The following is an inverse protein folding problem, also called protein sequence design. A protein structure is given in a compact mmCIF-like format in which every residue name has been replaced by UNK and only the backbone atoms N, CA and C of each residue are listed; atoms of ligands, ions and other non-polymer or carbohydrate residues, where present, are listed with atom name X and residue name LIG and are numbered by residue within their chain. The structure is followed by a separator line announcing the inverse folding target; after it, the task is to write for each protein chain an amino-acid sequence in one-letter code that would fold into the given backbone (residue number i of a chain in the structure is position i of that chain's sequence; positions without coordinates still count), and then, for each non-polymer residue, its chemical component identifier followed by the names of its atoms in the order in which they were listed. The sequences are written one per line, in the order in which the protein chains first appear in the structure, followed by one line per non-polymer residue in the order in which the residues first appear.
data_IF_011661455741
#
_entry.id   IF_011661455741
#
_cell.length_a   1.000
_cell.length_b   1.000
_cell.length_c   1.000
_cell.angle_alpha   90.00
_cell.angle_beta   90.00
_cell.angle_gamma   90.00
#
_symmetry.space_group_name_H-M   'P 1'
#
loop_
_entity.id
_entity.type
_entity.pdbx_description
1 polymer ?
#
# COMPACT_ATOMS: atom_id res chain seq x y z
N UNK A 1 6.38 -15.81 17.24
CA UNK A 1 5.86 -16.06 16.26
C UNK A 1 5.78 -14.68 15.28
N UNK A 2 6.51 -15.03 14.14
CA UNK A 2 6.76 -13.70 13.43
C UNK A 2 6.09 -13.99 12.50
N UNK A 3 5.59 -15.19 11.81
CA UNK A 3 4.06 -15.22 10.86
C UNK A 3 3.04 -15.58 11.61
N UNK A 4 1.66 -15.18 11.18
CA UNK A 4 0.51 -15.06 12.23
C UNK A 4 -0.37 -15.70 10.88
N UNK A 5 -0.77 -16.89 10.81
CA UNK A 5 -1.46 -17.25 9.16
C UNK A 5 -3.01 -17.15 10.31
N UNK A 6 -3.69 -17.43 9.13
CA UNK A 6 -5.82 -17.49 9.25
C UNK A 6 -5.61 -17.10 10.78
N UNK A 7 -5.71 -15.76 10.70
CA UNK A 7 -5.96 -15.29 11.77
C UNK A 7 -7.47 -14.11 11.67
N UNK A 8 -8.26 -14.53 12.71
CA UNK A 8 -9.48 -13.85 12.62
C UNK A 8 -9.36 -12.28 12.76
N UNK A 9 -9.87 -11.03 12.00
CA UNK A 9 -9.74 -10.29 12.16
C UNK A 9 -10.51 -9.41 13.57
N UNK A 10 -11.51 -10.50 13.90
CA UNK A 10 -12.18 -10.42 15.23
C UNK A 10 -10.99 -9.90 15.91
N UNK A 11 -9.75 -11.07 16.69
CA UNK A 11 -8.94 -10.99 17.11
C UNK A 11 -7.81 -10.18 17.55
N UNK A 12 -7.61 -9.45 16.69
CA UNK A 12 -6.89 -8.15 16.24
C UNK A 12 -7.63 -7.15 17.29
N UNK A 13 -6.51 -6.71 18.41
CA UNK A 13 -6.77 -5.57 19.35
C UNK A 13 -5.44 -4.82 19.23
N UNK A 14 -5.89 -3.34 19.52
CA UNK A 14 -4.52 -2.46 19.56
C UNK A 14 -3.05 -2.82 20.53
N UNK A 15 -3.50 -3.61 21.21
CA UNK A 15 -2.11 -4.08 22.31
C UNK A 15 -1.99 -4.97 21.59
N UNK A 16 -2.27 -6.14 20.42
CA UNK A 16 -1.64 -7.17 20.20
C UNK A 16 -0.62 -6.83 18.82
N UNK A 17 -1.20 -5.76 17.85
CA UNK A 17 -0.90 -5.52 16.76
C UNK A 17 0.12 -3.83 17.42
N UNK A 18 0.37 -3.52 18.17
CA UNK A 18 1.49 -3.09 18.85
C UNK A 18 2.68 -3.50 19.25
N UNK A 19 2.69 -4.49 19.70
CA UNK A 19 3.65 -5.33 19.98
C UNK A 19 4.73 -5.76 18.50
N UNK A 20 5.63 -5.66 18.66
CA UNK A 20 6.88 -5.80 17.34
C UNK A 20 7.27 -7.36 17.72
N UNK A 21 6.80 -8.59 18.22
CA UNK A 21 7.02 -9.47 18.42
C UNK A 21 6.40 -10.71 16.45
N UNK A 22 5.94 -10.00 15.78
CA UNK A 22 5.40 -10.00 14.10
C UNK A 22 6.09 -9.46 13.11
N UNK A 23 6.49 -9.83 12.18
CA UNK A 23 6.11 -9.30 10.74
C UNK A 23 5.03 -9.55 9.79
N UNK A 24 4.42 -10.52 10.14
CA UNK A 24 3.15 -10.34 9.28
C UNK A 24 2.34 -10.98 9.59
N UNK A 25 1.06 -11.18 9.51
CA UNK A 25 -0.03 -11.68 9.77
C UNK A 25 -1.32 -11.49 8.72
N UNK A 26 -1.47 -12.74 8.37
CA UNK A 26 -2.42 -13.34 6.79
C UNK A 26 -3.77 -13.76 8.04
N UNK A 27 -4.46 -12.61 7.08
CA UNK A 27 -5.88 -12.70 7.98
C UNK A 27 -7.01 -13.86 7.06
N UNK A 28 -7.59 -14.02 7.98
CA UNK A 28 -8.70 -15.53 7.56
C UNK A 28 -10.20 -14.50 6.67
N UNK A 29 -9.45 -13.66 5.48
CA UNK A 29 -10.59 -12.87 4.99
C UNK A 29 -9.39 -13.14 3.92
N UNK A 30 -9.94 -12.56 2.43
CA UNK A 30 -10.18 -13.01 0.98
C UNK A 30 -10.94 -11.98 0.71
N UNK A 31 -9.88 -12.01 -1.04
CA UNK A 31 -10.75 -11.10 -1.83
C UNK A 31 -10.65 -11.63 -3.30
N UNK A 32 -11.83 -11.55 -4.07
CA UNK A 32 -12.02 -12.42 -5.37
C UNK A 32 -10.99 -12.35 -5.96
N UNK A 33 -9.86 -12.93 -6.69
CA UNK A 33 -8.84 -12.76 -7.41
C UNK A 33 -9.14 -12.71 -8.75
N UNK A 34 -10.39 -13.04 -9.08
CA UNK A 34 -11.04 -12.92 -10.76
C UNK A 34 -11.17 -10.97 -10.16
N UNK A 35 -12.03 -10.79 -9.55
CA UNK A 35 -12.57 -9.38 -8.93
C UNK A 35 -11.42 -8.11 -9.49
N UNK A 36 -9.87 -9.22 -8.71
CA UNK A 36 -8.95 -7.87 -8.39
C UNK A 36 -8.54 -7.96 -9.86
N UNK A 37 -8.21 -9.30 -10.51
CA UNK A 37 -7.91 -9.10 -11.68
C UNK A 37 -8.44 -8.17 -12.76
N UNK A 38 -9.91 -7.90 -13.11
CA UNK A 38 -10.96 -7.22 -14.05
C UNK A 38 -10.57 -5.76 -13.21
N UNK A 39 -10.11 -5.42 -12.32
CA UNK A 39 -9.99 -4.43 -11.21
C UNK A 39 -8.83 -3.69 -11.76
N UNK A 40 -7.69 -4.57 -12.19
CA UNK A 40 -6.55 -4.13 -12.68
C UNK A 40 -6.15 -4.23 -13.92
N UNK A 41 -6.68 -4.42 -14.97
CA UNK A 41 -7.49 -4.23 -16.23
C UNK A 41 -7.42 -3.48 -16.68
N UNK A 42 -8.63 -2.92 -15.81
CA UNK A 42 -9.43 -1.51 -16.09
C UNK A 42 -8.62 0.21 -15.77
N UNK A 43 -7.63 -0.42 -14.58
CA UNK A 43 -6.33 0.53 -14.10
C UNK A 43 -5.73 0.49 -15.39
N UNK A 44 -5.05 -0.83 -16.25
CA UNK A 44 -4.34 -0.17 -17.36
C UNK A 44 -5.11 0.07 -18.44
N UNK A 45 -5.97 -0.34 -19.10
CA UNK A 45 -6.67 0.09 -20.35
C UNK A 45 -7.10 1.91 -19.95
N UNK A 46 -7.87 1.66 -18.85
CA UNK A 46 -8.60 3.34 -18.81
C UNK A 46 -8.14 3.79 -18.35
N UNK A 47 -7.69 3.83 -17.04
CA UNK A 47 -7.19 4.21 -15.84
C UNK A 47 -5.26 4.63 -15.68
N UNK A 48 -4.90 4.00 -16.83
CA UNK A 48 -3.31 4.23 -16.95
C UNK A 48 -2.80 5.05 -17.05
N UNK A 49 -3.92 6.68 -17.07
CA UNK A 49 -3.14 7.58 -17.61
C UNK A 49 -3.36 8.91 -16.48
N UNK A 50 -4.00 8.03 -15.35
CA UNK A 50 -4.02 8.79 -13.94
C UNK A 50 -2.94 7.78 -13.19
N UNK A 51 -1.98 7.26 -13.89
CA UNK A 51 -1.00 6.48 -13.30
C UNK A 51 0.65 7.83 -12.78
N UNK A 52 0.70 7.62 -11.51
CA UNK A 52 1.57 8.09 -10.77
C UNK A 52 2.72 7.75 -11.23
N UNK A 53 3.74 8.71 -11.48
CA UNK A 53 5.11 8.08 -12.09
C UNK A 53 6.61 9.12 -11.08
N UNK A 54 7.06 8.06 -10.37
CA UNK A 54 7.87 8.40 -9.38
C UNK A 54 9.00 9.10 -9.90
N UNK A 55 9.30 9.58 -11.39
CA UNK A 55 10.71 9.67 -11.94
C UNK A 55 9.91 11.42 -12.67
N UNK A 56 8.90 11.43 -12.68
CA UNK A 56 8.25 13.15 -12.91
C UNK A 56 8.36 14.04 -11.76
N UNK A 57 9.35 14.93 -12.52
CA UNK A 57 9.95 16.12 -11.42
C UNK A 57 8.50 17.23 -11.64
N UNK A 58 7.20 16.96 -12.11
CA UNK A 58 6.54 18.07 -12.60
C UNK A 58 5.38 17.81 -10.45
N UNK A 59 5.38 16.68 -10.60
CA UNK A 59 4.93 16.21 -9.05
C UNK A 59 5.35 16.36 -7.83
N UNK A 60 6.99 15.97 -7.61
CA UNK A 60 7.64 15.76 -6.87
C UNK A 60 8.44 17.20 -6.30
N UNK A 61 8.90 17.62 -5.15
CA UNK A 61 9.90 18.62 -4.24
C UNK A 61 11.34 18.61 -5.34
N UNK A 62 11.45 19.73 -5.38
CA UNK A 62 12.46 19.70 -6.93
C UNK A 62 13.65 19.04 -5.98
N UNK A 63 14.14 19.30 -4.57
CA UNK A 63 14.94 18.76 -3.58
C UNK A 63 15.50 17.10 -3.66
N UNK A 64 13.73 16.54 -3.58
CA UNK A 64 13.21 14.92 -3.61
C UNK A 64 13.69 14.54 -4.70
N UNK A 65 13.09 15.44 -5.96
CA UNK A 65 13.19 14.53 -7.23
C UNK A 65 15.23 14.62 -8.06
N UNK A 66 16.29 16.42 -7.30
CA UNK A 66 17.44 15.92 -7.66
C UNK A 66 17.88 14.26 -6.69
N UNK A 67 17.57 14.66 -5.71
CA UNK A 67 18.48 13.41 -4.80
C UNK A 67 18.00 12.26 -5.44
N UNK A 68 17.09 12.12 -5.88
CA UNK A 68 16.48 10.90 -6.53
C UNK A 68 17.39 10.25 -7.64
N UNK A 69 17.55 11.45 -8.53
CA UNK A 69 17.94 11.32 -9.49
C UNK A 69 19.63 10.83 -9.37
N UNK A 70 20.38 12.18 -8.18
CA UNK A 70 21.61 11.46 -7.50
C UNK A 70 21.88 10.03 -7.07
N UNK A 71 20.99 9.66 -6.17
CA UNK A 71 21.01 8.46 -5.66
C UNK A 71 20.81 7.10 -6.51
N UNK A 72 20.37 7.50 -7.65
CA UNK A 72 19.67 6.23 -8.44
C UNK A 72 18.16 5.68 -8.20
N UNK A 73 17.80 6.32 -6.90
CA UNK A 73 16.84 5.17 -6.57
C UNK A 73 15.93 6.79 -6.32
N UNK A 74 14.34 5.78 -6.24
CA UNK A 74 13.32 7.23 -5.72
C UNK A 74 12.63 6.21 -4.23
N UNK A 75 13.10 7.04 -2.99
CA UNK A 75 13.25 6.88 -1.92
C UNK A 75 13.82 5.55 -1.47
N UNK A 76 12.92 4.71 -0.81
CA UNK A 76 13.64 3.40 -0.67
C UNK A 76 13.42 2.15 -1.76
N UNK A 77 12.88 2.75 -2.71
CA UNK A 77 13.13 2.09 -4.26
C UNK A 77 13.93 2.18 -5.39
N UNK A 78 14.84 0.94 -5.40
CA UNK A 78 15.81 0.89 -6.49
C UNK A 78 14.86 0.05 -7.83
N UNK A 79 14.73 1.57 -8.68
CA UNK A 79 13.84 1.05 -10.28
C UNK A 79 13.37 2.16 -9.96
N UNK A 80 12.26 2.08 -11.26
CA UNK A 80 10.94 2.80 -11.69
C UNK A 80 10.01 2.28 -10.86
N UNK A 81 9.21 3.08 -10.24
CA UNK A 81 8.03 2.79 -9.25
C UNK A 81 6.94 4.00 -9.77
N UNK A 82 5.60 2.75 -9.94
CA UNK A 82 4.11 3.62 -10.64
C UNK A 82 3.48 3.22 -9.63
N UNK A 83 2.53 4.00 -8.93
CA UNK A 83 1.38 3.81 -8.88
C UNK A 83 -0.26 5.14 -8.71
N UNK A 84 -0.82 3.63 -8.64
CA UNK A 84 -2.41 4.58 -8.49
C UNK A 84 -2.62 5.16 -7.30
N UNK A 85 -2.66 6.26 -6.59
CA UNK A 85 -3.16 6.99 -5.74
C UNK A 85 -5.02 6.82 -5.13
N UNK A 86 -5.43 6.31 -4.55
CA UNK A 86 -6.40 6.04 -4.47
C UNK A 86 -7.59 6.32 -3.55
N UNK A 87 -6.81 7.68 -2.50
CA UNK A 87 -7.49 8.29 -1.43
C UNK A 87 -6.08 9.75 -1.34
N UNK A 88 -7.15 11.13 -1.42
CA UNK A 88 -6.03 11.96 -1.50
C UNK A 88 -6.98 13.17 -0.31
N UNK A 89 -6.87 13.63 0.15
CA UNK A 89 -7.78 14.94 0.76
C UNK A 89 -8.82 16.05 0.14
N UNK A 90 -8.88 16.40 -0.97
CA UNK A 90 -9.60 16.87 -2.19
C UNK A 90 -9.50 15.79 -3.52
N UNK A 91 -10.85 15.91 -4.06
CA UNK A 91 -10.73 15.09 -5.58
C UNK A 91 -9.96 15.87 -6.35
N UNK A 92 -8.94 14.38 -6.95
CA UNK A 92 -8.03 14.85 -8.26
C UNK A 92 -7.87 14.01 -9.03
N UNK A 93 -7.07 14.45 -9.87
CA UNK A 93 -6.57 12.67 -11.14
C UNK A 93 -5.81 12.59 -10.45
N UNK A 94 -4.56 13.11 -10.53
CA UNK A 94 -2.98 12.61 -10.24
C UNK A 94 -2.28 12.81 -8.83
N UNK A 95 -3.13 12.29 -7.82
CA UNK A 95 -2.65 12.61 -6.79
C UNK A 95 -1.61 11.74 -5.97
N UNK A 96 -0.37 12.79 -5.47
CA UNK A 96 1.28 11.83 -5.10
C UNK A 96 0.84 11.23 -4.13
N UNK A 97 1.22 9.98 -4.32
CA UNK A 97 0.94 8.47 -3.08
C UNK A 97 1.73 9.18 -1.75
N UNK A 98 2.81 10.61 -1.76
CA UNK A 98 3.27 10.59 -0.44
C UNK A 98 3.20 11.99 -0.04
N UNK A 99 2.31 12.45 0.85
CA UNK A 99 2.73 13.95 1.21
C UNK A 99 4.07 14.98 1.11
N UNK A 100 5.14 13.63 2.21
CA UNK A 100 6.47 14.43 2.22
C UNK A 100 6.88 14.37 1.00
N UNK A 101 6.37 13.83 -0.22
CA UNK A 101 7.43 14.29 -1.42
C UNK A 101 6.63 14.87 -2.54
N UNK A 102 5.11 15.21 -2.27
CA UNK A 102 4.61 16.21 -2.98
C UNK A 102 4.96 17.01 -2.91
N UNK A 103 4.99 18.26 -4.37
CA UNK A 103 5.10 19.75 -4.59
C UNK A 103 4.22 20.60 -4.37
N UNK A 104 4.46 21.35 -2.71
CA UNK A 104 3.45 21.93 -2.28
C UNK A 104 2.78 23.25 -3.53
N UNK A 105 2.83 23.81 -4.52
CA UNK A 105 2.93 24.49 -5.84
C UNK A 105 1.86 23.48 -6.25
N UNK A 106 1.94 22.30 -6.56
CA UNK A 106 1.34 21.24 -7.53
C UNK A 106 0.30 21.14 -6.82
N UNK A 107 -0.09 20.50 -5.29
CA UNK A 107 -0.46 20.25 -3.74
C UNK A 107 -0.92 21.27 -3.52
N UNK A 108 -1.41 22.65 -3.40
CA UNK A 108 -1.91 24.07 -2.84
C UNK A 108 -2.26 22.84 -1.23
N UNK A 109 -3.39 22.33 -1.27
CA UNK A 109 -4.63 21.79 -0.30
C UNK A 109 -3.41 20.91 0.89
N UNK A 110 -2.30 20.55 0.93
CA UNK A 110 -1.09 19.88 1.61
C UNK A 110 -0.42 20.69 2.44
N UNK A 111 -0.36 22.01 1.57
CA UNK A 111 1.08 22.94 2.10
C UNK A 111 0.83 23.02 3.44
N UNK A 112 -0.23 23.33 3.92
CA UNK A 112 -0.42 23.86 5.59
C UNK A 112 -0.36 22.89 6.73
N UNK A 113 -0.75 21.78 6.12
CA UNK A 113 -1.59 20.60 6.66
C UNK A 113 -0.44 19.70 7.29
N UNK A 114 -0.58 18.96 8.76
CA UNK A 114 0.85 18.04 8.84
C UNK A 114 0.57 16.66 8.51
N UNK A 115 1.39 15.72 8.85
CA UNK A 115 1.69 14.54 7.83
C UNK A 115 0.00 13.46 8.24
N UNK A 116 -0.12 13.95 9.84
CA UNK A 116 -1.41 13.32 10.60
C UNK A 116 -2.59 13.62 10.30
N UNK A 117 -2.72 14.74 10.19
CA UNK A 117 -4.04 15.80 8.98
C UNK A 117 -4.17 15.05 7.68
N UNK A 118 -3.27 15.07 7.05
CA UNK A 118 -3.24 14.48 5.66
C UNK A 118 -3.87 13.29 6.11
N UNK A 119 -3.17 12.23 6.50
CA UNK A 119 -3.80 10.55 6.59
C UNK A 119 -5.27 11.01 7.25
N UNK A 120 -5.61 11.29 8.03
CA UNK A 120 -6.81 11.84 8.87
C UNK A 120 -7.63 12.24 7.74
N UNK A 121 -7.56 13.50 6.77
CA UNK A 121 -8.18 13.92 5.94
C UNK A 121 -8.59 13.00 4.27
N UNK A 122 -7.58 12.19 4.31
CA UNK A 122 -7.38 11.60 3.20
C UNK A 122 -8.52 10.45 2.91
N UNK A 123 -9.61 10.46 1.56
CA UNK A 123 -10.63 10.25 1.24
C UNK A 123 -10.45 9.31 -0.05
N UNK A 124 -11.52 8.22 -0.10
CA UNK A 124 -11.68 7.71 -1.18
C UNK A 124 -12.04 8.50 -2.71
N UNK A 125 -10.48 8.43 -3.51
CA UNK A 125 -10.93 9.42 -4.84
C UNK A 125 -12.04 8.42 -5.41
N UNK A 126 -13.26 9.24 -6.00
CA UNK A 126 -14.34 8.68 -6.76
C UNK A 126 -14.43 7.83 -7.59
N UNK A 127 -13.38 8.23 -8.95
CA UNK A 127 -12.80 7.76 -9.82
C UNK A 127 -12.16 6.34 -9.64
N UNK A 128 -11.67 5.87 -8.34
CA UNK A 128 -10.58 4.52 -8.16
C UNK A 128 -11.78 3.64 -7.26
N UNK A 129 -13.66 4.59 -7.08
CA UNK A 129 -14.31 3.46 -6.40
C UNK A 129 -15.62 2.88 -6.62
N UNK A 130 -15.12 1.87 -7.61
CA UNK A 130 -15.78 0.94 -8.17
C UNK A 130 -15.36 -0.85 -8.30
N UNK A 131 -16.10 -1.47 -8.88
CA UNK A 131 -15.65 -2.98 -8.75
C UNK A 131 -15.53 -3.54 -7.40
N UNK A 132 -14.21 -4.47 -7.32
CA UNK A 132 -13.82 -4.63 -6.01
C UNK A 132 -13.50 -3.94 -5.14
N UNK A 133 -12.55 -3.03 -5.62
CA UNK A 133 -12.56 -1.70 -4.40
C UNK A 133 -13.48 -1.09 -3.63
N UNK A 134 -14.42 -0.95 -4.30
CA UNK A 134 -15.41 -0.52 -3.54
C UNK A 134 -16.05 -1.32 -2.66
N UNK A 135 -16.28 -2.47 -3.11
CA UNK A 135 -17.20 -3.94 -2.21
C UNK A 135 -15.93 -4.09 -0.67
N UNK A 136 -14.49 -3.37 -1.01
CA UNK A 136 -13.62 -3.93 0.00
C UNK A 136 -13.84 -2.58 1.21
N UNK A 137 -13.83 -1.56 0.23
CA UNK A 137 -14.40 -0.47 1.26
C UNK A 137 -16.06 -0.80 1.94
N UNK A 138 -16.65 -0.87 1.25
CA UNK A 138 -17.97 -1.15 2.05
C UNK A 138 -18.22 -1.97 3.02
N UNK A 139 -17.34 -3.04 2.68
CA UNK A 139 -16.83 -4.13 4.00
C UNK A 139 -15.72 -3.60 5.16
N UNK A 140 -14.72 -3.12 4.35
CA UNK A 140 -13.78 -2.40 5.65
C UNK A 140 -14.02 -1.42 6.68
N UNK A 141 -15.02 -0.54 5.78
CA UNK A 141 -15.23 0.82 6.37
C UNK A 141 -13.72 1.69 6.21
N UNK A 142 -14.46 2.89 5.37
CA UNK A 142 -13.50 3.35 4.52
C UNK A 142 -12.71 4.63 6.46
N UNK A 143 -13.22 4.08 7.35
CA UNK A 143 -12.42 4.73 8.30
C UNK A 143 -11.19 4.04 9.05
N UNK A 144 -11.74 2.69 8.80
CA UNK A 144 -10.43 1.80 8.99
C UNK A 144 -9.06 2.01 8.01
N UNK A 145 -9.54 2.14 6.90
CA UNK A 145 -8.47 2.32 5.62
C UNK A 145 -8.33 3.83 5.40
N UNK A 146 -7.13 4.27 5.40
CA UNK A 146 -6.68 5.29 5.02
C UNK A 146 -5.55 5.23 3.82
N UNK A 147 -5.18 6.21 3.20
CA UNK A 147 -3.90 6.34 2.41
C UNK A 147 -3.50 5.54 1.24
N UNK A 148 -5.05 4.95 0.70
CA UNK A 148 -4.84 3.94 0.01
C UNK A 148 -4.04 4.02 -1.43
N UNK A 149 -3.83 2.95 -1.37
CA UNK A 149 -3.01 3.41 -3.07
C UNK A 149 -2.78 1.58 -3.56
N UNK A 150 -2.62 2.02 -5.18
CA UNK A 150 -1.98 0.38 -5.74
C UNK A 150 -0.45 0.66 -6.21
N UNK A 151 0.50 0.37 -5.72
CA UNK A 151 2.48 0.19 -6.00
C UNK A 151 1.79 -0.54 -7.42
N UNK A 152 3.01 -1.19 -8.25
CA UNK A 152 3.65 -1.42 -9.37
C UNK A 152 4.86 -1.81 -9.40
N UNK A 153 5.33 -2.88 -8.59
CA UNK A 153 6.63 -3.18 -9.05
C UNK A 153 7.09 -3.88 -10.07
N UNK A 154 7.84 -3.28 -10.68
CA UNK A 154 8.08 -3.87 -12.43
C UNK A 154 9.31 -5.10 -12.14
N UNK A 155 9.93 -6.17 -12.63
CA UNK A 155 10.65 -7.40 -12.70
C UNK A 155 12.20 -6.14 -12.42
N UNK A 156 12.84 -6.50 -11.63
CA UNK A 156 14.11 -6.35 -10.70
C UNK A 156 13.69 -5.16 -9.68
N UNK A 157 12.86 -4.98 -9.53
CA UNK A 157 12.68 -3.85 -8.40
C UNK A 157 12.79 -4.08 -7.07
N UNK A 158 13.77 -3.34 -6.49
CA UNK A 158 13.91 -4.12 -4.99
C UNK A 158 13.51 -2.81 -4.06
N UNK A 159 12.93 -2.58 -2.99
CA UNK A 159 12.45 -1.83 -2.11
C UNK A 159 13.57 -2.23 -1.12
N UNK A 160 14.93 -1.25 -0.29
CA UNK A 160 15.95 -1.51 0.11
C UNK A 160 15.14 -1.46 1.98
N UNK A 161 15.68 -2.57 2.64
CA UNK A 161 15.31 -2.80 3.82
C UNK A 161 15.57 -1.33 4.68
N UNK A 162 14.15 -0.97 5.35
CA UNK A 162 13.88 0.09 6.20
C UNK A 162 13.01 0.35 7.43
N UNK A 163 12.75 1.25 7.67
CA UNK A 163 11.63 1.13 8.91
C UNK A 163 10.54 2.12 8.42
N UNK A 164 9.44 2.05 8.74
CA UNK A 164 8.53 2.97 8.45
C UNK A 164 7.69 3.38 9.87
N UNK A 165 6.99 4.26 9.74
CA UNK A 165 6.15 4.83 11.08
C UNK A 165 5.51 3.71 11.85
N UNK A 166 4.64 3.68 13.10
CA UNK A 166 4.12 2.53 13.71
C UNK A 166 2.87 2.48 13.25
N UNK A 167 2.25 3.34 12.25
CA UNK A 167 0.84 2.33 11.44
C UNK A 167 0.76 2.01 10.74
N UNK A 168 0.07 0.86 11.06
CA UNK A 168 0.09 -0.77 10.38
C UNK A 168 -0.27 -0.71 8.81
N UNK A 169 0.37 -1.91 7.96
CA UNK A 169 -0.11 -1.43 7.06
C UNK A 169 -0.71 -2.88 6.51
N UNK A 170 -1.97 -2.61 5.44
CA UNK A 170 -2.98 -3.95 4.87
C UNK A 170 -2.19 -3.99 3.11
N UNK A 171 -1.88 -5.38 3.08
CA UNK A 171 -1.79 -5.56 1.81
C UNK A 171 -2.42 -6.41 1.50
N UNK A 172 -3.10 -6.45 -0.38
CA UNK A 172 -3.92 -7.33 -0.97
C UNK A 172 -2.79 -7.02 -2.32
N UNK A 173 -2.54 -8.88 -2.36
CA UNK A 173 -1.74 -8.93 -3.89
C UNK A 173 -2.56 -8.67 -4.72
N UNK A 174 -2.76 -7.69 -5.93
CA UNK A 174 -3.44 -8.07 -6.83
C UNK A 174 -2.90 -8.90 -8.05
N UNK A 175 -1.47 -8.85 -8.04
CA UNK A 175 -0.64 -9.60 -8.93
C UNK A 175 0.29 -9.89 -8.33
N UNK A 176 1.31 -11.64 -8.21
CA UNK A 176 2.82 -11.61 -7.89
C UNK A 176 3.18 -12.81 -9.00
N UNK A 177 4.54 -13.34 -8.39
CA UNK A 177 4.99 -14.21 -9.05
C UNK A 177 5.89 -14.72 -7.58
N UNK A 178 6.19 -16.11 -8.20
CA UNK A 178 7.14 -16.83 -7.40
C UNK A 178 8.78 -16.13 -6.58
N UNK A 179 8.99 -15.19 -7.68
CA UNK A 179 10.21 -14.49 -7.26
C UNK A 179 9.89 -13.17 -6.60
N UNK A 180 8.50 -12.47 -6.55
CA UNK A 180 8.62 -11.25 -5.39
C UNK A 180 8.30 -11.66 -3.94
N UNK A 181 8.93 -11.32 -3.15
CA UNK A 181 9.01 -11.15 -1.64
C UNK A 181 8.94 -10.55 -0.91
N UNK A 182 8.44 -10.21 0.14
CA UNK A 182 9.00 -9.67 0.97
C UNK A 182 10.19 -10.11 1.86
N UNK A 183 10.78 -9.56 2.63
CA UNK A 183 11.77 -9.62 3.35
C UNK A 183 11.81 -8.71 4.67
N UNK A 184 12.13 -9.08 5.85
CA UNK A 184 12.28 -8.52 7.25
C UNK A 184 13.34 -9.09 8.05
N UNK A 185 13.87 -7.86 9.15
CA UNK A 185 15.14 -8.34 9.44
C UNK A 185 15.99 -7.34 8.98
N UNK A 186 16.72 -6.90 9.91
CA UNK A 186 18.01 -5.73 9.45
C UNK A 186 19.17 -6.25 8.60
N UNK A 187 19.02 -7.72 7.78
CA UNK A 187 19.79 -8.05 6.71
C UNK A 187 18.66 -8.53 5.51
N UNK A 188 17.52 -8.47 6.02
CA UNK A 188 16.29 -9.58 5.08
C UNK A 188 16.25 -10.73 5.31
N UNK A 189 16.73 -11.13 6.40
CA UNK A 189 17.06 -12.64 6.68
C UNK A 189 16.16 -13.68 6.88
N UNK A 190 14.51 -12.98 7.43
CA UNK A 190 13.48 -13.78 6.99
C UNK A 190 12.49 -13.41 5.85
N UNK A 191 11.95 -14.01 4.86
CA UNK A 191 11.49 -13.92 3.76
C UNK A 191 10.02 -14.41 3.60
N UNK A 192 9.28 -13.90 2.81
CA UNK A 192 7.30 -14.06 3.12
C UNK A 192 6.88 -13.78 1.58
N UNK A 193 6.38 -15.05 1.26
CA UNK A 193 5.76 -15.26 -0.60
C UNK A 193 4.12 -14.59 0.29
N UNK A 194 3.68 -13.82 -0.58
CA UNK A 194 2.13 -13.03 -0.43
C UNK A 194 1.57 -13.79 -1.81
N UNK A 195 0.04 -14.13 -1.08
CA UNK A 195 -0.66 -15.04 -2.47
C UNK A 195 -1.82 -13.62 -3.04
N UNK A 196 -2.40 -13.54 -4.19
CA UNK A 196 -2.69 -13.03 -5.00
C UNK A 196 -4.41 -13.35 -4.13
N UNK A 197 -5.32 -12.41 -3.51
CA UNK A 197 -6.34 -12.20 -3.04
C UNK A 197 -6.59 -12.50 -1.20
N UNK A 198 -5.55 -13.09 -1.10
CA UNK A 198 -5.05 -12.99 0.57
C UNK A 198 -5.04 -11.40 1.00
N UNK A 199 -5.50 -11.14 2.52
CA UNK A 199 -4.89 -10.09 3.11
C UNK A 199 -4.19 -10.15 3.97
N UNK A 200 -3.11 -8.82 3.95
CA UNK A 200 -1.82 -9.10 4.94
C UNK A 200 -1.96 -7.92 5.75
N UNK A 201 -1.51 -7.72 7.14
CA UNK A 201 -1.04 -6.98 7.68
C UNK A 201 0.48 -7.12 8.10
N UNK A 202 1.49 -5.77 7.43
CA UNK A 202 2.49 -5.46 7.90
C UNK A 202 2.91 -4.83 8.89
N UNK A 203 4.19 -5.29 10.17
CA UNK A 203 4.87 -4.75 10.96
C UNK A 203 5.82 -3.22 10.23
N UNK A 204 5.29 -2.30 10.05
CA UNK A 204 6.13 -1.28 9.46
C UNK A 204 7.68 -0.86 10.35
N UNK A 205 7.44 -0.90 11.84
CA UNK A 205 8.26 -0.25 12.74
C UNK A 205 9.22 -1.93 12.71
N UNK A 206 9.00 -3.00 12.09
CA UNK A 206 10.19 -3.95 11.92
C UNK A 206 10.59 -3.78 10.69
N UNK A 207 12.34 -3.66 10.62
CA UNK A 207 13.12 -3.49 9.36
C UNK A 207 11.87 -4.35 8.45
N UNK A 208 11.82 -4.07 7.14
CA UNK A 208 11.71 -4.85 6.26
C UNK A 208 12.19 -4.18 4.83
N UNK A 209 11.66 -5.05 3.80
CA UNK A 209 11.68 -4.65 2.38
C UNK A 209 11.16 -5.55 1.15
N UNK A 210 11.22 -5.14 0.23
CA UNK A 210 10.66 -6.26 -1.03
C UNK A 210 11.55 -6.50 -2.14
N UNK A 211 11.66 -7.57 -2.86
CA UNK A 211 12.27 -7.24 -3.74
C UNK A 211 10.97 -8.41 -5.52
N UNK A 212 11.17 -7.83 -6.18
CA UNK A 212 10.63 -8.91 -7.56
C UNK A 212 11.68 -9.17 -8.35
N UNK A 213 11.89 -10.09 -7.91
CA UNK A 213 13.31 -10.67 -9.01
C UNK A 213 12.54 -11.92 -10.05
N UNK A 214 11.14 -11.97 -10.05
CA UNK A 214 10.25 -12.60 -11.44
C UNK A 214 10.76 -11.98 -12.30
N UNK A 215 9.28 -12.35 -13.62
CA UNK A 215 9.76 -11.91 -14.96
C UNK A 215 8.35 -11.15 -15.23
N UNK A 216 6.97 -10.83 -14.12
CA UNK A 216 6.47 -10.05 -14.75
C UNK A 216 5.74 -9.09 -13.13
N UNK A 217 5.06 -8.03 -13.24
CA UNK A 217 4.97 -6.80 -12.40
C UNK A 217 4.20 -7.51 -11.17
N UNK A 218 4.77 -7.07 -9.87
CA UNK A 218 4.06 -7.90 -8.70
C UNK A 218 3.27 -6.34 -8.40
N UNK A 219 2.20 -6.44 -7.84
CA UNK A 219 1.25 -5.50 -8.25
C UNK A 219 0.02 -5.90 -6.59
N UNK A 220 0.32 -4.41 -5.82
CA UNK A 220 -0.31 -4.92 -4.39
C UNK A 220 -1.29 -3.45 -3.95
N UNK A 221 -2.62 -3.75 -3.52
CA UNK A 221 -3.24 -2.82 -2.96
C UNK A 221 -2.84 -2.19 -1.31
N UNK A 222 -2.34 -1.57 -1.37
CA UNK A 222 -2.08 -0.72 -0.28
C UNK A 222 -2.86 0.38 0.64
N UNK A 223 -3.06 0.02 1.85
CA UNK A 223 -3.56 0.81 2.64
C UNK A 223 -3.12 0.73 4.17
N UNK A 224 -2.98 1.89 4.88
CA UNK A 224 -2.95 2.35 6.09
C UNK A 224 -3.91 1.87 6.96
N UNK A 225 -3.65 1.27 7.84
CA UNK A 225 -4.84 0.69 8.55
C UNK A 225 -5.11 1.54 9.82
N UNK A 226 -6.26 2.19 10.16
CA UNK A 226 -6.10 2.90 11.46
C UNK A 226 -6.72 2.09 12.96
N UNK A 227 -5.80 1.94 13.68
CA UNK A 227 -5.93 1.11 14.90
C UNK A 227 -7.41 1.27 15.87
N UNK A 228 -7.75 2.15 15.63
CA UNK A 228 -8.91 3.09 16.61
C UNK A 228 -10.38 2.51 15.91
N UNK A 229 -10.23 2.33 14.42
CA UNK A 229 -11.55 1.42 13.65
C UNK A 229 -11.17 0.02 13.24
N UNK A 230 -10.21 -0.37 13.86
CA UNK A 230 -9.91 -1.66 13.10
C UNK A 230 -11.55 -2.81 13.68
N UNK A 231 -11.64 -2.35 15.04
CA UNK A 231 -12.97 -3.14 15.38
C UNK A 231 -13.90 -3.09 14.73
N UNK A 232 -14.31 -2.35 13.75
CA UNK A 232 -15.09 -2.24 12.81
C UNK A 232 -14.83 -3.16 11.49
N UNK A 233 -13.94 -3.59 10.91
CA UNK A 233 -13.19 -4.43 10.40
C UNK A 233 -13.21 -6.01 10.73
N UNK A 234 -13.58 -5.77 11.70
CA UNK A 234 -13.82 -7.63 12.79
C UNK A 234 -14.63 -8.21 12.47
N UNK A 235 -15.95 -7.86 11.85
CA UNK A 235 -17.21 -8.47 12.02
C UNK A 235 -17.53 -9.87 10.60
N UNK A 236 -15.75 -9.89 10.28
CA UNK A 236 -16.39 -10.41 8.00
C UNK A 236 -15.07 -12.00 8.46
N UNK A 237 -15.36 -12.87 7.89
CA UNK A 237 -14.85 -13.96 7.79
C UNK A 237 -15.30 -14.51 6.36
N UNK A 238 -14.56 -14.87 5.05
CA UNK A 238 -14.42 -15.45 4.13
C UNK A 238 -14.12 -14.58 2.83
N UNK A 239 -14.66 -14.62 2.15
CA UNK A 239 -14.42 -13.81 0.39
C UNK A 239 -15.24 -12.98 0.11
N UNK A 240 -14.72 -11.64 0.24
CA UNK A 240 -15.34 -10.15 -0.34
C UNK A 240 -15.50 -10.39 -1.74
N UNK A 241 -16.51 -10.40 -2.57
CA UNK A 241 -16.92 -10.85 -3.99
C UNK A 241 -17.68 -9.71 -4.63
#
# INVERSE_FOLDING_TARGET
MRYIKNCNPADLTKEFLSSCDWDIIELDLTVDPVQLEEYYQILQSDLNHLKFNFNSKEYLRTEVYERFQKEGRVGNYVGNVEAWTLSWPVERDIPCPSKKQANPDVYPEIKDITHEEFTARARPLKTFMFGIVKKLLDTLSERALRQMLIAQHPPGLEVVTHVDSDLKKLHIPLKTNPDAVFTFGDKGQRVYQMEVGKMYIINPPVPHGTQNNGETNRVHLLSRIDLDYISEVVAMKGTIK
#
